data_IF_291217404490
#
_entry.id   IF_291217404490
#
_cell.length_a   1.000
_cell.length_b   1.000
_cell.length_c   1.000
_cell.angle_alpha   90.00
_cell.angle_beta   90.00
_cell.angle_gamma   90.00
#
_symmetry.space_group_name_H-M   'P 1'
#
loop_
_entity.id
_entity.type
_entity.pdbx_description
1 polymer ?
#
# COMPACT_ATOMS: atom_id res chain seq x y z
N UNK A 1 -32.51 -9.83 -26.03
CA UNK A 1 -33.17 -8.40 -25.12
C UNK A 1 -31.27 -8.06 -25.27
N UNK A 2 -30.63 -8.64 -24.14
CA UNK A 2 -29.05 -8.01 -23.95
C UNK A 2 -28.55 -7.57 -25.17
N UNK A 3 -28.42 -8.48 -25.86
CA UNK A 3 -27.82 -8.24 -27.48
C UNK A 3 -27.74 -6.78 -28.12
N UNK A 4 -29.56 -6.84 -28.14
CA UNK A 4 -29.61 -5.28 -28.99
C UNK A 4 -29.44 -4.09 -27.86
N UNK A 5 -29.43 -4.42 -26.24
CA UNK A 5 -29.08 -3.50 -25.69
C UNK A 5 -27.79 -3.02 -25.70
N UNK A 6 -26.97 -3.43 -26.38
CA UNK A 6 -25.63 -3.94 -26.75
C UNK A 6 -25.17 -3.25 -28.18
N UNK A 7 -25.76 -3.66 -28.88
CA UNK A 7 -25.79 -3.28 -30.31
C UNK A 7 -26.41 -1.27 -30.32
N UNK A 8 -27.52 -1.28 -29.57
CA UNK A 8 -28.11 -0.09 -29.12
C UNK A 8 -26.99 1.00 -28.43
N UNK A 9 -25.70 0.50 -28.05
CA UNK A 9 -24.91 1.21 -27.11
C UNK A 9 -25.81 1.47 -26.11
N UNK A 10 -26.88 1.29 -24.90
CA UNK A 10 -27.18 1.02 -24.16
C UNK A 10 -26.15 0.85 -23.01
N UNK A 11 -25.67 1.46 -22.12
CA UNK A 11 -24.72 1.40 -20.96
C UNK A 11 -25.51 1.93 -19.44
N UNK A 12 -25.79 0.84 -18.64
CA UNK A 12 -26.55 0.59 -17.54
C UNK A 12 -25.15 0.93 -16.80
N UNK A 13 -25.62 2.34 -15.46
CA UNK A 13 -25.01 2.30 -14.66
C UNK A 13 -25.15 1.68 -13.04
N UNK A 14 -24.60 1.39 -12.37
CA UNK A 14 -24.83 0.91 -10.93
C UNK A 14 -25.81 1.88 -10.14
N UNK A 15 -26.30 3.01 -10.77
CA UNK A 15 -27.46 4.09 -10.42
C UNK A 15 -28.78 4.03 -10.94
N UNK A 16 -28.54 3.27 -12.49
CA UNK A 16 -29.58 3.15 -13.10
C UNK A 16 -30.90 2.37 -12.17
N UNK A 17 -31.97 2.70 -12.12
CA UNK A 17 -33.28 1.82 -11.74
C UNK A 17 -33.53 1.33 -12.38
N UNK A 18 -34.68 0.42 -12.17
CA UNK A 18 -35.10 -0.94 -12.46
C UNK A 18 -36.60 0.36 -13.66
N UNK A 19 -37.53 1.44 -12.73
CA UNK A 19 -38.41 1.91 -13.98
C UNK A 19 -37.81 2.20 -14.90
N UNK A 20 -36.49 3.74 -14.70
CA UNK A 20 -35.72 3.80 -15.68
C UNK A 20 -35.59 3.12 -16.85
N UNK A 21 -34.61 1.69 -16.34
CA UNK A 21 -34.39 0.59 -17.37
C UNK A 21 -35.57 0.57 -18.05
N UNK A 22 -36.75 0.15 -17.82
CA UNK A 22 -37.97 -0.22 -18.62
C UNK A 22 -38.61 0.46 -19.35
N UNK A 23 -38.65 2.00 -18.62
CA UNK A 23 -38.94 2.67 -19.49
C UNK A 23 -38.17 2.73 -20.77
N UNK A 24 -36.81 2.72 -20.80
CA UNK A 24 -36.00 3.24 -21.41
C UNK A 24 -35.54 1.56 -23.15
N UNK A 25 -35.77 0.59 -22.23
CA UNK A 25 -35.89 -0.36 -22.87
C UNK A 25 -37.64 -0.49 -23.36
N UNK A 26 -38.56 -0.19 -23.06
CA UNK A 26 -40.11 -0.08 -24.14
C UNK A 26 -39.39 0.81 -24.91
N UNK A 27 -39.46 1.79 -25.02
CA UNK A 27 -39.12 3.02 -25.82
C UNK A 27 -38.13 2.55 -27.58
N UNK A 28 -36.70 1.73 -26.85
CA UNK A 28 -36.19 0.98 -27.94
C UNK A 28 -36.54 0.06 -28.58
N UNK A 29 -37.70 -0.81 -27.91
CA UNK A 29 -38.39 -1.85 -28.46
C UNK A 29 -39.88 -1.72 -28.71
N UNK A 30 -40.19 -0.78 -29.39
CA UNK A 30 -41.34 0.30 -29.47
C UNK A 30 -42.57 -1.19 -30.81
N UNK A 31 -41.52 -2.08 -30.91
CA UNK A 31 -41.69 -3.35 -31.60
C UNK A 31 -41.53 -4.59 -31.51
N UNK A 32 -41.89 -5.07 -30.32
CA UNK A 32 -41.57 -6.21 -29.62
C UNK A 32 -42.65 -5.94 -28.39
N UNK A 33 -43.66 -7.13 -27.76
CA UNK A 33 -44.14 -7.07 -26.73
C UNK A 33 -43.25 -8.23 -25.66
N UNK A 34 -42.77 -7.53 -24.45
CA UNK A 34 -41.29 -7.42 -23.57
C UNK A 34 -42.78 -7.95 -22.77
N UNK A 35 -42.20 -9.07 -21.74
CA UNK A 35 -43.24 -9.42 -20.62
C UNK A 35 -42.34 -8.76 -19.30
N UNK A 36 -42.80 -7.96 -18.52
CA UNK A 36 -41.98 -7.09 -17.36
C UNK A 36 -41.09 -8.55 -17.05
N UNK A 37 -41.67 -9.66 -16.90
CA UNK A 37 -40.36 -10.71 -16.08
C UNK A 37 -39.44 -10.83 -16.80
N UNK A 38 -39.45 -10.60 -18.18
CA UNK A 38 -37.95 -10.84 -18.91
C UNK A 38 -37.42 -9.65 -18.92
N UNK A 39 -38.03 -8.39 -18.82
CA UNK A 39 -37.24 -7.09 -18.38
C UNK A 39 -36.62 -6.71 -17.11
N UNK A 40 -37.46 -7.86 -15.96
CA UNK A 40 -36.75 -7.47 -15.16
C UNK A 40 -35.60 -8.56 -15.35
N UNK A 41 -35.67 -9.61 -15.40
CA UNK A 41 -34.38 -10.75 -15.29
C UNK A 41 -33.11 -9.97 -16.16
N UNK A 42 -33.31 -9.57 -17.34
CA UNK A 42 -32.45 -8.46 -17.92
C UNK A 42 -31.80 -7.68 -17.64
N UNK A 43 -32.42 -7.25 -16.75
CA UNK A 43 -32.57 -5.69 -15.46
C UNK A 43 -31.34 -6.29 -14.75
N UNK A 44 -31.67 -7.49 -13.82
CA UNK A 44 -30.85 -8.15 -12.87
C UNK A 44 -29.81 -8.63 -12.85
N UNK A 45 -29.67 -9.24 -14.10
CA UNK A 45 -27.93 -9.63 -14.74
C UNK A 45 -27.31 -8.00 -15.43
N UNK A 46 -27.67 -7.47 -16.12
CA UNK A 46 -27.05 -6.16 -16.48
C UNK A 46 -26.78 -5.41 -15.37
N UNK A 47 -27.67 -4.93 -14.76
CA UNK A 47 -27.41 -3.84 -13.49
C UNK A 47 -26.07 -4.88 -12.32
N UNK A 48 -26.34 -5.98 -12.33
CA UNK A 48 -25.56 -6.78 -11.63
C UNK A 48 -23.83 -7.05 -12.11
N UNK A 49 -23.95 -7.34 -13.53
CA UNK A 49 -23.16 -6.93 -14.22
C UNK A 49 -22.17 -5.26 -14.33
N UNK A 50 -22.92 -4.35 -14.31
CA UNK A 50 -22.45 -3.24 -14.09
C UNK A 50 -22.08 -2.84 -12.38
N UNK A 51 -22.49 -3.36 -11.97
CA UNK A 51 -22.01 -2.72 -10.38
C UNK A 51 -20.67 -3.69 -10.12
N UNK A 52 -20.73 -5.12 -10.57
CA UNK A 52 -19.49 -5.57 -10.46
C UNK A 52 -18.40 -5.23 -11.28
N UNK A 53 -18.49 -4.49 -12.80
CA UNK A 53 -17.23 -4.21 -13.24
C UNK A 53 -17.27 -2.35 -12.76
N UNK A 54 -18.35 -1.96 -12.29
CA UNK A 54 -17.44 -0.99 -11.78
C UNK A 54 -17.11 -0.98 -10.33
N UNK A 55 -16.74 -1.85 -9.66
CA UNK A 55 -16.26 -2.04 -8.24
C UNK A 55 -15.10 -2.97 -9.01
N UNK A 56 -14.52 -3.24 -9.65
CA UNK A 56 -13.35 -3.82 -10.15
C UNK A 56 -12.52 -3.00 -10.72
N UNK A 57 -13.18 -2.23 -11.19
CA UNK A 57 -12.74 -0.20 -12.35
C UNK A 57 -12.14 -0.01 -10.56
N UNK A 58 -12.80 0.15 -9.66
CA UNK A 58 -12.48 1.19 -8.45
C UNK A 58 -11.32 0.71 -8.01
N UNK A 59 -11.36 -1.09 -7.55
CA UNK A 59 -10.31 -1.71 -6.92
C UNK A 59 -9.27 -1.31 -8.09
N UNK A 60 -9.38 -1.42 -9.37
CA UNK A 60 -7.95 -1.59 -10.03
C UNK A 60 -7.17 -0.51 -10.42
N UNK A 61 -8.00 0.91 -10.28
CA UNK A 61 -7.75 2.33 -9.54
C UNK A 61 -6.90 2.39 -8.71
N UNK A 62 -7.64 1.85 -7.39
CA UNK A 62 -6.70 2.02 -6.10
C UNK A 62 -5.51 1.43 -6.03
N UNK A 63 -5.87 -0.02 -6.89
CA UNK A 63 -3.65 -0.81 -6.68
C UNK A 63 -3.14 -0.04 -7.85
N UNK A 64 -3.88 0.85 -9.06
CA UNK A 64 -2.75 1.11 -9.65
C UNK A 64 -2.20 2.75 -8.92
N UNK A 65 -2.83 3.45 -8.10
CA UNK A 65 -2.91 4.46 -7.00
C UNK A 65 -1.72 3.95 -6.40
N UNK A 66 -1.81 2.78 -5.50
CA UNK A 66 -0.87 2.50 -4.95
C UNK A 66 0.71 1.93 -5.28
N UNK A 67 0.52 1.76 -6.30
CA UNK A 67 1.56 1.16 -6.86
C UNK A 67 2.53 2.45 -7.52
N UNK A 68 1.80 3.36 -8.18
CA UNK A 68 2.92 4.78 -8.50
C UNK A 68 2.89 5.36 -7.12
N UNK A 69 2.74 5.36 -5.84
CA UNK A 69 3.08 5.79 -4.16
C UNK A 69 3.83 4.49 -3.75
N UNK A 70 4.05 3.57 -3.95
CA UNK A 70 5.05 2.56 -3.93
C UNK A 70 6.14 2.99 -4.49
N UNK A 71 6.07 3.32 -6.09
CA UNK A 71 7.36 3.30 -6.88
C UNK A 71 7.85 4.97 -6.19
N UNK A 72 6.93 5.94 -6.03
CA UNK A 72 7.73 7.18 -5.49
C UNK A 72 8.49 7.14 -4.35
N UNK A 73 7.90 6.08 -3.20
CA UNK A 73 8.60 5.80 -1.58
C UNK A 73 9.40 5.43 -2.28
N UNK A 74 10.07 4.62 -2.98
CA UNK A 74 10.96 3.82 -3.43
C UNK A 74 12.29 4.59 -3.49
N UNK A 75 11.25 5.47 -4.86
CA UNK A 75 12.40 6.42 -5.64
C UNK A 75 13.21 7.77 -4.10
N UNK A 76 12.24 7.79 -2.87
CA UNK A 76 12.73 8.60 -2.47
C UNK A 76 13.86 8.07 -1.19
N UNK A 77 13.58 6.88 -1.15
CA UNK A 77 14.39 5.71 -0.43
C UNK A 77 15.72 6.08 -0.98
N UNK A 78 16.22 6.08 -2.17
CA UNK A 78 17.42 6.11 -3.16
C UNK A 78 17.40 6.91 -3.80
N UNK A 79 17.17 8.45 -3.60
CA UNK A 79 17.39 9.88 -3.98
C UNK A 79 18.72 10.07 -3.55
N UNK A 80 19.02 10.87 -4.46
CA UNK A 80 20.70 11.84 -3.71
C UNK A 80 20.67 12.63 -4.78
N UNK A 81 21.13 13.85 -3.54
CA UNK A 81 21.09 13.66 -2.45
C UNK A 81 20.37 13.26 -1.68
N UNK A 82 20.80 12.08 -0.18
CA UNK A 82 20.14 12.01 0.83
C UNK A 82 18.90 12.87 1.41
N UNK A 83 17.56 12.92 1.47
CA UNK A 83 16.55 13.83 1.97
C UNK A 83 17.00 13.79 3.57
N UNK A 84 16.76 15.05 3.98
CA UNK A 84 17.32 15.01 5.75
C UNK A 84 15.93 14.82 6.60
N UNK A 85 16.07 14.52 7.72
CA UNK A 85 14.69 13.98 8.25
C UNK A 85 13.89 15.39 8.65
N UNK A 86 14.39 16.52 8.30
CA UNK A 86 13.57 17.66 9.66
C UNK A 86 13.26 18.94 8.23
N UNK A 87 13.24 18.28 6.18
CA UNK A 87 13.76 19.11 5.39
C UNK A 87 11.83 19.14 5.11
N UNK A 88 11.54 20.15 4.92
CA UNK A 88 9.87 20.20 4.78
C UNK A 88 9.33 20.04 3.38
N UNK A 89 7.92 19.37 3.06
CA UNK A 89 7.61 19.18 1.76
C UNK A 89 7.81 20.20 0.65
N UNK A 90 7.64 21.48 1.06
CA UNK A 90 7.63 22.17 -0.29
C UNK A 90 9.85 22.91 -0.33
N UNK A 91 10.45 22.33 0.25
CA UNK A 91 11.94 22.06 -0.23
C UNK A 91 12.17 20.93 -0.72
N UNK A 92 11.67 20.11 -0.76
CA UNK A 92 12.05 18.30 -1.19
C UNK A 92 11.04 18.63 -2.35
N UNK A 93 9.96 19.41 -2.81
CA UNK A 93 9.47 19.53 -3.89
C UNK A 93 10.31 19.94 -4.94
N UNK A 94 10.31 21.24 -4.62
CA UNK A 94 11.48 21.81 -5.88
C UNK A 94 12.56 20.50 -6.12
N UNK A 95 13.17 20.11 -5.40
CA UNK A 95 14.71 18.93 -5.63
C UNK A 95 13.64 17.74 -6.69
N UNK A 96 12.54 17.46 -5.99
CA UNK A 96 12.22 15.97 -6.92
C UNK A 96 11.19 16.67 -8.25
N UNK A 97 10.75 18.08 -8.47
CA UNK A 97 10.10 17.80 -9.49
C UNK A 97 10.16 17.78 -10.89
N UNK A 98 12.01 17.13 -11.21
CA UNK A 98 11.38 16.87 -12.41
C UNK A 98 11.66 15.25 -12.47
N UNK A 99 11.89 14.70 -11.44
CA UNK A 99 12.02 13.29 -11.81
C UNK A 99 10.29 12.51 -12.18
N UNK A 100 10.62 11.27 -12.81
CA UNK A 100 9.35 10.43 -13.55
C UNK A 100 8.50 10.51 -12.38
N UNK A 101 8.94 9.95 -11.22
CA UNK A 101 8.46 8.82 -10.34
C UNK A 101 7.80 10.46 -9.46
N UNK A 102 7.88 11.35 -9.11
CA UNK A 102 7.42 12.78 -8.88
C UNK A 102 5.81 13.23 -9.86
N UNK A 103 6.10 13.14 -11.43
CA UNK A 103 5.38 13.26 -12.09
C UNK A 103 4.29 11.76 -12.37
N UNK A 104 4.53 10.95 -11.36
CA UNK A 104 3.72 9.92 -11.87
C UNK A 104 2.30 10.04 -11.29
N UNK A 105 2.72 10.54 -9.57
CA UNK A 105 1.12 10.98 -9.23
C UNK A 105 0.57 12.33 -9.28
N UNK A 106 -0.47 12.39 -9.35
CA UNK A 106 -1.67 13.09 -10.26
C UNK A 106 -1.74 14.85 -9.66
N UNK A 107 -1.45 14.74 -8.54
CA UNK A 107 -1.91 16.06 -7.05
C UNK A 107 -0.52 15.89 -6.05
N UNK A 108 -0.44 17.22 -5.88
CA UNK A 108 0.67 17.50 -4.64
C UNK A 108 0.33 17.06 -3.37
N UNK A 109 -1.03 16.68 -3.28
CA UNK A 109 -1.43 16.11 -1.78
C UNK A 109 -1.43 15.23 -1.63
N UNK A 110 -0.87 14.50 -2.86
CA UNK A 110 -0.45 12.74 -2.61
C UNK A 110 0.79 12.41 -2.40
N UNK A 111 1.65 13.38 -3.16
CA UNK A 111 2.97 13.51 -3.32
C UNK A 111 3.32 13.66 -1.47
N UNK A 112 2.70 14.91 -0.97
CA UNK A 112 3.25 15.25 0.14
C UNK A 112 3.02 14.11 1.65
N UNK A 113 1.41 13.35 1.01
CA UNK A 113 1.05 12.49 1.75
C UNK A 113 2.20 10.91 1.75
N UNK A 114 2.90 10.29 0.67
CA UNK A 114 3.81 9.67 0.41
C UNK A 114 5.02 10.18 1.16
N UNK A 115 5.47 11.33 1.08
CA UNK A 115 6.31 12.18 1.52
C UNK A 115 6.44 11.91 3.10
N UNK A 116 5.31 12.63 3.85
CA UNK A 116 5.02 12.41 5.36
C UNK A 116 5.58 10.69 5.53
N UNK A 117 4.37 9.71 5.13
CA UNK A 117 4.83 8.51 5.32
C UNK A 117 6.20 8.04 5.10
N UNK A 118 7.15 8.46 4.18
CA UNK A 118 8.83 8.21 4.27
C UNK A 118 9.16 9.10 5.25
N UNK A 119 9.13 10.19 6.00
CA UNK A 119 9.73 10.66 7.09
C UNK A 119 9.33 9.60 8.46
N UNK A 120 8.02 9.43 8.92
CA UNK A 120 7.76 8.35 9.60
C UNK A 120 8.35 7.41 9.69
N UNK A 121 8.64 6.56 8.56
CA UNK A 121 9.67 5.57 8.35
C UNK A 121 10.88 5.80 8.88
N UNK A 122 11.65 6.81 8.12
CA UNK A 122 13.08 7.43 8.98
C UNK A 122 13.01 7.64 9.70
N UNK A 123 12.03 8.14 10.07
CA UNK A 123 12.17 8.73 12.41
C UNK A 123 11.79 7.23 12.87
N UNK A 124 10.88 6.73 12.56
CA UNK A 124 11.01 5.29 13.42
C UNK A 124 12.36 4.50 13.55
N UNK A 125 12.60 4.37 11.92
CA UNK A 125 13.80 3.51 12.21
C UNK A 125 15.28 3.84 12.78
N UNK A 126 15.26 5.32 12.67
CA UNK A 126 16.15 6.18 14.02
C UNK A 126 16.29 5.68 15.20
N UNK A 127 14.51 5.48 15.84
CA UNK A 127 14.67 5.54 16.98
C UNK A 127 14.44 3.89 17.53
N UNK A 128 14.32 2.69 16.47
CA UNK A 128 14.72 1.84 16.99
C UNK A 128 15.96 1.66 17.06
N UNK A 129 16.78 2.41 15.98
CA UNK A 129 18.50 1.58 15.73
C UNK A 129 18.89 2.35 17.10
N UNK A 130 18.51 3.35 17.43
CA UNK A 130 19.09 3.99 18.74
C UNK A 130 18.71 3.29 20.01
N UNK A 131 17.66 2.76 20.22
CA UNK A 131 16.70 1.60 21.24
C UNK A 131 18.00 0.78 21.25
N UNK A 132 17.84 -0.26 19.83
CA UNK A 132 19.17 -1.51 20.23
C UNK A 132 20.56 -1.22 20.56
N UNK A 133 21.07 0.02 20.20
CA UNK A 133 22.50 0.49 20.44
C UNK A 133 22.65 0.94 21.90
N UNK A 134 21.43 1.39 22.72
CA UNK A 134 21.08 1.60 24.20
C UNK A 134 20.76 0.31 25.17
N UNK A 135 19.78 -0.59 24.31
CA UNK A 135 20.14 -1.69 24.97
C UNK A 135 21.29 -3.13 24.97
N UNK A 136 22.02 -3.09 23.69
CA UNK A 136 23.69 -3.28 23.59
C UNK A 136 24.36 -3.01 24.49
N UNK A 137 24.63 -1.70 24.88
CA UNK A 137 25.52 -0.96 26.23
C UNK A 137 25.28 -1.34 27.55
N UNK A 138 24.37 -2.28 27.43
CA UNK A 138 23.47 -2.39 28.94
C UNK A 138 24.05 -4.09 29.35
N UNK A 139 24.84 -4.83 28.22
CA UNK A 139 24.88 -6.20 28.55
C UNK A 139 26.65 -6.75 28.79
N UNK A 140 26.73 -5.53 29.10
CA UNK A 140 28.83 -5.72 28.63
C UNK A 140 29.21 -5.22 30.17
N UNK A 141 28.72 -5.16 31.31
CA UNK A 141 28.77 -4.99 32.64
C UNK A 141 29.16 -5.83 33.75
N UNK A 142 29.14 -7.23 33.12
CA UNK A 142 28.95 -8.73 34.51
C UNK A 142 29.80 -9.34 33.82
N UNK A 143 31.27 -9.38 33.80
CA UNK A 143 31.46 -10.49 33.37
C UNK A 143 33.22 -10.72 33.84
N UNK A 144 33.87 -10.20 35.16
CA UNK A 144 34.93 -10.13 35.72
C UNK A 144 34.70 -10.94 36.75
N UNK A 145 35.00 -12.60 36.54
CA UNK A 145 35.38 -13.28 37.84
C UNK A 145 36.32 -13.31 37.89
N UNK A 146 36.86 -12.99 39.46
CA UNK A 146 37.95 -12.79 39.73
C UNK A 146 39.01 -14.58 39.58
N UNK A 147 40.05 -14.58 39.33
CA UNK A 147 40.92 -15.54 39.63
C UNK A 147 40.72 -16.89 40.42
N UNK A 148 40.31 -17.92 40.18
CA UNK A 148 40.36 -18.97 41.11
C UNK A 148 42.01 -19.34 41.71
N UNK A 149 41.95 -19.68 42.62
CA UNK A 149 43.12 -19.91 43.63
C UNK A 149 43.22 -21.31 43.57
N UNK A 150 44.23 -21.63 42.24
CA UNK A 150 44.81 -23.15 42.60
C UNK A 150 45.17 -23.85 44.24
N UNK A 151 45.09 -24.71 44.02
CA UNK A 151 45.07 -25.54 45.70
C UNK A 151 46.71 -25.64 45.48
N UNK A 152 47.87 -25.57 46.00
CA UNK A 152 49.45 -26.38 45.92
C UNK A 152 49.13 -27.62 46.44
N UNK A 153 48.79 -28.33 45.70
CA UNK A 153 48.90 -29.86 45.86
C UNK A 153 50.91 -29.97 46.07
N UNK A 154 51.69 -30.48 46.96
CA UNK A 154 52.92 -30.62 46.88
C UNK A 154 53.01 -32.26 46.96
N UNK A 155 53.12 -32.45 46.25
CA UNK A 155 54.10 -34.35 45.83
C UNK A 155 54.42 -34.87 47.03
N UNK A 156 54.25 -36.17 47.83
CA UNK A 156 55.13 -36.69 48.65
C UNK A 156 55.82 -37.25 47.84
N UNK A 157 57.31 -37.12 47.55
CA UNK A 157 58.10 -38.09 47.26
C UNK A 157 59.40 -38.55 48.23
N UNK A 158 59.28 -40.13 48.60
CA UNK A 158 60.74 -40.32 48.56
C UNK A 158 61.16 -40.73 50.16
N UNK A 159 61.12 -41.77 50.83
CA UNK A 159 62.21 -42.76 50.72
C UNK A 159 63.16 -42.26 52.14
N UNK A 160 63.35 -43.46 53.15
CA UNK A 160 64.86 -43.36 53.88
C UNK A 160 64.52 -44.43 54.40
N UNK A 161 65.82 -45.68 54.08
CA UNK A 161 66.41 -46.85 54.48
C UNK A 161 65.59 -47.71 55.72
#
# INVERSE_FOLDING_TARGET
LEKHFEETGFSLTPDTTLPEFSSAAKAMTDKLEIKDSDLNLVYEKMHASAVRTHKEKLREQEKRQRAKEEDFRYFLKRFVPRLLPHQSWEEVRELLSNSVEYKLLDTDTQREAVYRQFQDEVHSRKMEATERELSSMNTDSTGGQPPSNDAIDVEEGEMVD
#
